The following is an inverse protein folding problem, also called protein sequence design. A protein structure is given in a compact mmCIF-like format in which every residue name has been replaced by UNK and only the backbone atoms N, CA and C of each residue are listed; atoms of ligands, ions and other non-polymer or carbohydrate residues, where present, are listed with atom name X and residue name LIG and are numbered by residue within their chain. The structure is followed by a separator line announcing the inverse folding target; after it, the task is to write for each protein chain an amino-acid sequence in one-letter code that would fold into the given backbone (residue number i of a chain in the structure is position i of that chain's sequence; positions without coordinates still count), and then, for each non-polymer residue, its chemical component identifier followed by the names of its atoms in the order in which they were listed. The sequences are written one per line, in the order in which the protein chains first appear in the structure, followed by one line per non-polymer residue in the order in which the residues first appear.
data_IF_555470616956
#
_entry.id   IF_555470616956
#
_cell.length_a   1.000
_cell.length_b   1.000
_cell.length_c   1.000
_cell.angle_alpha   90.00
_cell.angle_beta   90.00
_cell.angle_gamma   90.00
#
_symmetry.space_group_name_H-M   'P 1'
#
loop_
_entity.id
_entity.type
_entity.pdbx_description
1 polymer ?
#
# COMPACT_ATOMS: atom_id res chain seq x y z
N UNK A 1 11.12 -7.92 31.54
CA UNK A 1 12.44 -7.96 30.51
C UNK A 1 12.79 -6.14 30.98
N UNK A 2 14.05 -5.50 31.24
CA UNK A 2 15.22 -4.68 31.82
C UNK A 2 15.27 -4.21 30.87
N UNK A 3 14.90 -2.80 30.61
CA UNK A 3 15.33 -2.02 29.51
C UNK A 3 16.27 -0.95 30.31
N UNK A 4 17.71 -1.24 29.80
CA UNK A 4 19.05 0.04 29.99
C UNK A 4 18.43 1.35 28.67
N UNK A 5 18.30 2.86 29.32
CA UNK A 5 18.52 3.57 28.28
C UNK A 5 20.10 3.82 27.92
N UNK A 6 20.05 4.24 26.71
CA UNK A 6 21.00 4.18 26.04
C UNK A 6 21.14 5.71 25.28
N UNK A 7 19.95 6.43 24.57
CA UNK A 7 19.86 7.38 24.00
C UNK A 7 18.72 8.76 24.21
N UNK A 8 17.92 8.64 25.65
CA UNK A 8 17.51 9.07 26.24
C UNK A 8 17.51 9.36 27.92
N UNK A 9 17.18 10.15 28.71
CA UNK A 9 17.48 10.81 30.16
C UNK A 9 15.85 10.26 30.55
N UNK A 10 16.15 9.75 31.62
CA UNK A 10 14.50 9.60 32.66
C UNK A 10 13.83 11.00 32.65
N UNK A 11 12.91 11.32 32.45
CA UNK A 11 12.32 12.49 32.83
C UNK A 11 12.46 13.47 31.98
N UNK A 12 12.77 13.11 30.87
CA UNK A 12 13.30 14.51 30.12
C UNK A 12 12.59 13.72 28.44
N UNK A 13 12.03 14.49 27.57
CA UNK A 13 11.22 14.29 26.32
C UNK A 13 12.36 13.30 25.50
N UNK A 14 11.68 12.40 25.00
CA UNK A 14 12.35 11.32 24.34
C UNK A 14 13.54 12.03 22.84
N UNK A 15 13.23 13.44 22.51
CA UNK A 15 13.10 13.87 21.80
C UNK A 15 14.16 15.41 22.13
N UNK A 16 14.68 15.52 23.82
CA UNK A 16 15.27 16.45 23.78
C UNK A 16 16.35 16.86 23.03
N UNK A 17 17.40 16.25 23.15
CA UNK A 17 18.85 16.16 21.84
C UNK A 17 18.03 16.51 20.20
N UNK A 18 16.92 16.36 19.74
CA UNK A 18 16.75 16.15 18.46
C UNK A 18 16.18 17.36 18.03
N UNK A 19 16.60 18.24 17.16
CA UNK A 19 15.99 19.42 16.74
C UNK A 19 15.35 19.00 15.32
N UNK A 20 14.00 19.78 15.68
CA UNK A 20 12.51 19.87 14.57
C UNK A 20 12.11 21.05 14.17
N UNK A 21 12.20 20.94 12.84
CA UNK A 21 11.93 22.09 11.81
C UNK A 21 10.36 21.68 11.05
N UNK A 22 9.44 22.49 10.55
CA UNK A 22 8.40 22.89 9.69
C UNK A 22 8.72 22.28 8.29
N UNK A 23 8.38 21.85 7.42
CA UNK A 23 8.61 21.40 6.20
C UNK A 23 7.42 21.76 5.59
N UNK A 24 7.30 21.67 4.08
CA UNK A 24 6.52 21.34 3.06
C UNK A 24 6.98 20.29 2.56
N UNK A 25 6.03 19.16 1.95
CA UNK A 25 5.89 18.42 1.00
C UNK A 25 5.15 18.44 -0.08
N UNK A 26 5.57 18.61 -1.40
CA UNK A 26 4.48 19.01 -2.71
C UNK A 26 4.84 18.13 -3.49
N UNK A 27 4.04 17.42 -4.49
CA UNK A 27 4.26 16.93 -5.41
C UNK A 27 3.53 17.36 -6.68
N UNK A 28 4.08 17.99 -8.13
CA UNK A 28 3.99 18.35 -9.24
C UNK A 28 3.28 17.55 -10.35
N UNK A 29 2.36 17.71 -11.01
CA UNK A 29 2.10 16.95 -12.38
C UNK A 29 4.07 17.48 -13.47
N UNK A 30 4.04 17.00 -14.20
CA UNK A 30 4.94 17.83 -15.19
C UNK A 30 4.45 18.90 -15.87
N UNK A 31 3.09 18.94 -15.96
CA UNK A 31 2.42 20.65 -16.46
C UNK A 31 2.64 21.76 -14.99
N UNK A 32 3.55 21.03 -13.94
CA UNK A 32 3.75 21.79 -13.17
C UNK A 32 1.98 22.27 -11.82
N UNK A 33 1.27 21.69 -12.18
CA UNK A 33 -0.05 21.76 -11.48
C UNK A 33 0.22 20.48 -10.32
N UNK A 34 -0.56 21.26 -9.11
CA UNK A 34 0.02 20.39 -7.43
C UNK A 34 -1.25 19.42 -7.52
N UNK A 35 -0.41 18.00 -7.61
CA UNK A 35 -1.12 16.96 -7.44
C UNK A 35 -1.72 16.35 -5.74
N UNK A 36 -0.11 17.24 -4.92
CA UNK A 36 -0.59 17.04 -3.42
C UNK A 36 0.20 18.00 -2.70
N UNK A 37 -0.47 18.43 -1.50
CA UNK A 37 0.43 19.68 -0.46
C UNK A 37 0.38 19.33 0.51
N UNK A 38 1.07 19.32 1.56
CA UNK A 38 0.93 19.28 2.99
C UNK A 38 2.05 20.20 3.28
N UNK A 39 1.20 21.49 3.80
CA UNK A 39 2.78 22.53 4.72
C UNK A 39 2.43 22.21 6.21
N UNK A 40 3.92 23.16 6.56
CA UNK A 40 3.48 23.27 8.30
C UNK A 40 3.72 21.61 8.80
N UNK A 41 4.47 20.88 8.10
CA UNK A 41 4.44 19.79 8.88
C UNK A 41 5.98 19.42 9.57
N UNK A 42 5.85 19.31 10.86
CA UNK A 42 6.93 19.13 11.87
C UNK A 42 7.76 17.68 11.54
N UNK A 43 9.02 17.57 11.53
CA UNK A 43 10.20 16.85 11.14
C UNK A 43 11.38 17.13 11.20
N UNK A 44 12.23 15.47 12.01
CA UNK A 44 13.52 16.23 12.75
C UNK A 44 14.36 17.15 11.18
N UNK A 45 15.34 17.98 11.83
CA UNK A 45 16.16 18.72 11.65
C UNK A 45 16.72 18.21 10.47
N UNK A 46 17.38 17.08 10.83
CA UNK A 46 18.57 16.34 9.79
C UNK A 46 17.67 15.65 8.95
N UNK A 47 16.60 15.26 8.54
CA UNK A 47 15.94 14.99 7.53
C UNK A 47 16.09 15.16 6.72
N UNK A 48 16.12 14.68 5.26
CA UNK A 48 16.35 15.21 3.96
C UNK A 48 14.69 15.48 3.59
N UNK A 49 14.77 16.01 2.25
CA UNK A 49 13.85 16.80 1.66
C UNK A 49 12.84 15.57 1.56
N UNK A 50 13.29 14.54 0.55
CA UNK A 50 12.52 13.18 0.36
C UNK A 50 11.77 12.79 1.56
N UNK A 51 13.23 12.66 3.05
CA UNK A 51 12.49 11.59 4.03
C UNK A 51 10.83 11.99 4.24
N UNK A 52 10.75 13.76 4.45
CA UNK A 52 9.79 14.88 5.02
C UNK A 52 8.45 13.98 3.76
N UNK A 53 8.82 14.31 2.53
CA UNK A 53 7.99 13.95 0.96
C UNK A 53 7.63 12.51 1.63
N UNK A 54 8.41 11.65 2.05
CA UNK A 54 7.89 9.68 1.95
C UNK A 54 6.82 9.94 3.41
N UNK A 55 7.28 11.14 4.93
CA UNK A 55 6.24 10.54 5.58
C UNK A 55 4.99 11.30 5.24
N UNK A 56 4.77 12.39 4.71
CA UNK A 56 3.62 13.29 4.47
C UNK A 56 2.99 12.61 3.49
N UNK A 57 3.43 11.70 2.31
CA UNK A 57 3.15 11.42 1.62
C UNK A 57 2.16 10.02 1.48
N UNK A 58 3.08 9.38 2.52
CA UNK A 58 2.43 7.58 2.64
C UNK A 58 2.48 7.47 4.29
N UNK A 59 3.30 7.90 5.15
CA UNK A 59 3.30 7.53 6.80
C UNK A 59 1.96 8.15 7.21
N UNK A 60 1.91 9.72 6.99
CA UNK A 60 0.62 10.39 7.39
C UNK A 60 -0.78 10.10 7.30
N UNK A 61 -0.88 10.02 8.37
CA UNK A 61 -2.31 9.54 8.43
C UNK A 61 -3.25 10.88 7.47
N UNK A 62 -4.02 10.95 6.28
CA UNK A 62 -4.09 11.93 6.19
C UNK A 62 -5.37 12.32 6.61
N UNK A 63 -6.51 11.60 7.21
CA UNK A 63 -7.54 12.35 7.55
C UNK A 63 -8.62 11.52 8.31
N UNK A 64 -9.04 11.75 9.15
CA UNK A 64 -9.82 10.74 10.26
C UNK A 64 -9.28 10.83 11.55
N UNK A 65 -7.84 11.67 11.93
CA UNK A 65 -7.66 11.88 12.84
C UNK A 65 -8.64 12.58 13.92
N UNK A 66 -9.01 12.46 15.23
CA UNK A 66 -9.88 13.59 16.31
C UNK A 66 -9.15 14.60 16.27
N UNK A 67 -9.69 15.63 16.43
CA UNK A 67 -9.21 17.00 16.51
C UNK A 67 -8.74 17.18 17.97
N UNK A 68 -9.83 16.64 18.99
CA UNK A 68 -9.29 16.49 20.43
C UNK A 68 -9.50 14.92 21.12
N UNK A 69 -9.18 14.48 22.23
CA UNK A 69 -8.91 12.75 22.15
C UNK A 69 -8.72 13.15 24.22
N UNK A 70 -9.34 12.14 24.14
CA UNK A 70 -9.59 12.16 25.97
C UNK A 70 -9.13 10.74 26.34
N UNK A 71 -8.41 10.69 27.15
CA UNK A 71 -7.75 9.15 27.65
C UNK A 71 -8.91 8.52 28.22
N UNK A 72 -8.71 7.29 27.74
CA UNK A 72 -9.82 5.99 28.18
C UNK A 72 -8.95 5.39 29.66
N UNK A 73 -9.38 5.73 30.77
CA UNK A 73 -8.88 4.57 31.76
C UNK A 73 -9.31 3.27 32.12
N UNK A 74 -7.46 2.79 32.20
CA UNK A 74 -7.71 1.20 31.91
C UNK A 74 -7.05 0.70 33.48
N UNK A 75 -7.85 -0.15 33.78
CA UNK A 75 -7.25 -1.01 35.54
C UNK A 75 -5.77 -1.84 34.72
N UNK A 76 -5.03 -1.10 35.81
CA UNK A 76 -3.57 -2.10 35.62
C UNK A 76 -2.75 -1.12 34.59
N UNK A 77 -3.33 -0.35 34.00
CA UNK A 77 -2.21 0.28 32.46
C UNK A 77 -2.38 1.64 33.62
N UNK A 78 -0.69 2.15 33.41
CA UNK A 78 -0.38 3.66 33.76
C UNK A 78 -1.06 4.55 33.30
N UNK A 79 -2.00 5.57 33.84
CA UNK A 79 -2.14 6.36 33.17
C UNK A 79 -1.05 6.91 31.99
N UNK A 80 -0.49 7.24 32.14
CA UNK A 80 0.60 7.95 30.79
C UNK A 80 0.50 6.83 29.36
N UNK A 81 -0.02 5.95 29.22
CA UNK A 81 -0.38 4.56 28.47
C UNK A 81 -1.55 4.59 28.42
N UNK A 82 -2.50 4.73 28.74
CA UNK A 82 -4.00 4.72 28.78
C UNK A 82 -4.03 4.98 27.25
N UNK A 83 -4.82 3.88 26.29
CA UNK A 83 -5.21 4.61 24.97
C UNK A 83 -6.33 5.82 25.36
N UNK A 84 -6.48 6.38 23.55
CA UNK A 84 -7.10 7.56 23.83
C UNK A 84 -8.27 7.51 22.75
N UNK A 85 -9.58 7.94 22.89
CA UNK A 85 -10.68 7.98 22.20
C UNK A 85 -11.29 9.62 21.79
N UNK A 86 -11.79 9.53 20.60
CA UNK A 86 -12.23 10.81 20.27
C UNK A 86 -13.02 11.78 21.37
N UNK A 87 -12.84 12.57 21.45
CA UNK A 87 -13.33 13.94 22.33
C UNK A 87 -14.30 14.83 21.29
N UNK A 88 -15.50 14.39 20.34
CA UNK A 88 -15.56 15.27 19.20
C UNK A 88 -15.65 14.63 18.15
N UNK A 89 -16.60 15.11 17.43
CA UNK A 89 -16.38 14.78 15.94
C UNK A 89 -15.76 15.50 14.81
N UNK A 90 -15.00 16.61 15.00
CA UNK A 90 -13.87 16.79 14.47
C UNK A 90 -13.00 16.19 14.03
N UNK A 91 -12.50 15.90 12.84
CA UNK A 91 -10.74 15.25 12.54
C UNK A 91 -10.46 16.02 11.45
N UNK A 92 -8.87 15.67 11.71
CA UNK A 92 -7.58 16.25 11.34
C UNK A 92 -6.80 15.27 10.41
N UNK A 93 -5.85 15.48 9.85
CA UNK A 93 -4.76 14.39 9.91
C UNK A 93 -3.62 14.43 10.83
N UNK A 94 -2.74 13.25 10.57
CA UNK A 94 -1.06 14.10 11.39
C UNK A 94 0.04 14.83 10.40
N UNK A 95 0.33 16.12 10.85
CA UNK A 95 1.33 16.96 10.78
C UNK A 95 2.47 17.01 11.45
N UNK A 96 2.80 16.03 12.32
CA UNK A 96 3.81 15.91 13.06
C UNK A 96 4.60 14.77 12.86
N UNK A 97 5.79 14.39 12.95
CA UNK A 97 6.69 12.85 12.62
C UNK A 97 6.66 12.31 13.79
N UNK A 98 6.27 13.40 15.13
CA UNK A 98 6.01 12.98 16.89
C UNK A 98 4.83 12.11 16.76
N UNK A 99 3.95 12.49 16.17
CA UNK A 99 2.40 12.00 16.39
C UNK A 99 2.51 9.94 15.62
N UNK A 100 3.25 10.64 13.99
CA UNK A 100 3.50 8.76 14.22
C UNK A 100 4.85 8.02 14.90
N UNK A 101 5.94 8.93 15.41
CA UNK A 101 6.70 8.08 16.41
C UNK A 101 5.91 7.21 17.63
N UNK A 102 5.52 8.91 18.17
CA UNK A 102 4.25 8.08 19.57
C UNK A 102 3.26 7.22 19.44
N UNK A 103 2.45 7.00 18.28
CA UNK A 103 1.48 5.69 18.13
C UNK A 103 1.98 4.55 17.89
N UNK A 104 3.18 4.52 17.14
CA UNK A 104 4.05 3.45 16.79
C UNK A 104 4.27 2.93 18.56
N UNK A 105 5.59 3.43 18.83
CA UNK A 105 5.94 3.43 20.11
C UNK A 105 4.87 2.62 21.05
N UNK A 106 4.10 4.28 21.69
CA UNK A 106 3.23 3.40 22.68
C UNK A 106 2.40 2.96 22.26
N UNK A 107 1.92 2.24 21.22
CA UNK A 107 1.03 1.19 21.22
C UNK A 107 1.98 -0.04 20.90
N UNK A 108 3.20 -0.33 20.34
CA UNK A 108 3.89 -1.19 20.96
C UNK A 108 4.59 -1.85 22.49
N UNK A 109 4.64 -0.29 23.42
CA UNK A 109 5.15 -0.36 24.76
C UNK A 109 3.60 -0.79 25.59
N UNK A 110 2.03 -0.19 24.84
CA UNK A 110 1.09 -0.40 25.42
C UNK A 110 0.95 -2.09 25.36
N UNK A 111 0.88 -2.38 24.43
CA UNK A 111 0.84 -4.23 24.27
C UNK A 111 1.68 -4.99 25.22
N UNK A 112 3.47 -4.72 24.98
CA UNK A 112 4.22 -5.41 25.91
C UNK A 112 4.06 -4.96 27.37
N UNK A 113 3.38 -4.10 27.76
CA UNK A 113 2.91 -3.85 29.20
C UNK A 113 1.60 -5.16 29.21
N UNK A 114 0.41 -5.11 28.71
CA UNK A 114 -0.38 -5.74 28.81
C UNK A 114 -0.09 -7.73 28.74
N UNK A 115 1.28 -7.33 27.84
CA UNK A 115 1.65 -8.99 28.04
C UNK A 115 2.82 -9.30 28.80
N UNK A 116 2.70 -8.74 30.02
CA UNK A 116 3.50 -8.75 31.61
C UNK A 116 5.11 -8.83 30.57
N UNK A 117 5.58 -7.81 29.91
CA UNK A 117 6.99 -8.25 29.07
C UNK A 117 7.78 -7.00 29.89
N UNK A 118 7.27 -6.25 30.65
CA UNK A 118 8.60 -5.36 31.35
C UNK A 118 8.74 -5.50 33.06
N UNK A 119 9.39 -5.40 33.28
CA UNK A 119 9.97 -5.49 34.81
C UNK A 119 9.58 -4.48 35.93
N UNK A 120 9.76 -3.21 35.52
CA UNK A 120 8.54 -2.09 36.02
C UNK A 120 7.90 -0.99 34.90
N UNK A 121 7.75 -0.13 35.52
CA UNK A 121 6.86 1.07 34.68
C UNK A 121 8.29 1.66 34.35
N UNK A 122 9.27 1.69 34.83
CA UNK A 122 10.73 2.80 34.77
C UNK A 122 10.69 1.55 33.16
N UNK A 123 10.74 0.74 32.50
CA UNK A 123 11.57 -0.15 32.07
C UNK A 123 10.37 0.18 30.66
N UNK A 124 9.50 0.05 31.18
CA UNK A 124 7.95 0.30 30.23
C UNK A 124 8.33 1.71 29.20
N UNK A 125 8.12 3.27 30.44
CA UNK A 125 8.69 4.34 29.40
C UNK A 125 10.32 4.41 29.26
N UNK A 126 11.28 3.38 29.39
CA UNK A 126 12.78 3.60 28.57
C UNK A 126 12.44 2.76 27.80
N UNK A 127 11.54 1.45 27.36
CA UNK A 127 11.36 1.36 25.92
C UNK A 127 10.71 2.44 24.92
N UNK A 128 9.62 2.90 25.18
CA UNK A 128 8.77 3.92 24.93
C UNK A 128 9.82 5.31 24.37
N UNK A 129 10.66 5.49 25.18
CA UNK A 129 11.53 6.56 25.01
C UNK A 129 12.62 6.70 24.17
N UNK A 130 12.96 5.18 24.03
CA UNK A 130 14.58 5.03 22.92
C UNK A 130 13.71 4.36 21.82
N UNK A 131 12.69 4.24 21.65
CA UNK A 131 11.99 3.56 20.63
C UNK A 131 11.83 5.22 19.92
N UNK A 132 11.02 6.36 20.53
CA UNK A 132 10.66 7.47 19.66
C UNK A 132 11.98 8.12 19.35
N UNK A 133 12.89 8.25 20.03
CA UNK A 133 14.66 8.94 19.91
C UNK A 133 14.75 8.01 18.51
N UNK A 134 14.64 6.55 18.72
CA UNK A 134 15.52 5.66 17.36
C UNK A 134 15.00 5.68 16.31
N UNK A 135 13.67 6.27 16.06
CA UNK A 135 12.88 6.51 15.28
C UNK A 135 13.09 7.98 14.57
N UNK A 136 13.46 8.98 15.61
CA UNK A 136 13.56 10.49 14.74
C UNK A 136 14.80 10.12 14.77
N UNK A 137 15.61 9.57 14.93
CA UNK A 137 17.20 9.87 14.74
C UNK A 137 17.28 8.30 13.30
N UNK A 138 16.59 7.91 13.07
CA UNK A 138 16.66 7.09 11.57
C UNK A 138 17.36 5.78 12.51
N UNK A 139 18.32 5.51 13.63
CA UNK A 139 18.52 4.52 14.24
C UNK A 139 18.14 2.85 13.73
N UNK A 140 16.69 3.12 13.76
CA UNK A 140 15.81 1.93 13.26
C UNK A 140 14.67 2.67 12.46
N UNK A 141 14.31 1.69 11.71
CA UNK A 141 12.79 1.77 11.07
C UNK A 141 12.39 0.51 10.89
N UNK A 142 11.24 0.29 11.14
CA UNK A 142 10.22 -0.97 10.90
C UNK A 142 9.72 -1.05 9.53
N UNK A 143 8.88 -2.26 8.95
CA UNK A 143 8.06 -2.33 8.37
C UNK A 143 7.11 -1.23 7.41
N UNK A 144 6.61 -0.85 6.26
CA UNK A 144 6.10 0.11 6.13
C UNK A 144 4.54 -0.41 6.48
N UNK A 145 4.15 -1.29 6.82
CA UNK A 145 2.71 -1.56 7.48
C UNK A 145 2.06 -1.11 8.52
N UNK A 146 3.94 -1.45 9.35
CA UNK A 146 3.90 -0.85 10.64
C UNK A 146 3.57 0.67 10.76
N UNK A 147 4.38 1.51 9.69
CA UNK A 147 3.96 2.78 9.57
C UNK A 147 2.80 3.47 9.35
N UNK A 148 1.54 2.63 8.60
CA UNK A 148 0.59 2.58 8.19
C UNK A 148 -0.65 2.49 9.30
N UNK A 149 -0.57 1.19 10.24
CA UNK A 149 -1.25 1.02 10.80
C UNK A 149 -1.40 0.96 12.21
N UNK A 150 -0.33 0.96 12.91
CA UNK A 150 0.14 0.63 14.45
C UNK A 150 -0.19 2.17 15.00
N UNK A 151 -0.79 1.80 16.03
CA UNK A 151 -1.44 2.68 16.99
C UNK A 151 -2.54 3.76 16.57
N UNK A 152 -3.31 3.60 15.17
CA UNK A 152 -4.51 4.26 15.05
C UNK A 152 -5.36 4.13 16.06
N UNK A 153 -5.26 2.79 16.61
CA UNK A 153 -6.49 2.66 17.68
C UNK A 153 -6.40 3.47 19.30
N UNK A 154 -4.77 2.78 19.62
CA UNK A 154 -4.36 2.95 20.79
C UNK A 154 -4.16 4.70 20.73
N UNK A 155 -3.78 4.98 20.05
CA UNK A 155 -3.65 7.22 20.01
C UNK A 155 -4.58 7.71 19.75
N UNK A 156 -5.50 7.33 18.94
CA UNK A 156 -6.64 7.88 18.54
C UNK A 156 -7.82 7.28 18.63
N UNK A 157 -8.01 6.10 18.74
CA UNK A 157 -9.90 5.24 19.20
C UNK A 157 -9.84 5.18 17.90
N UNK A 158 -9.42 5.40 16.39
CA UNK A 158 -9.78 4.71 15.07
C UNK A 158 -10.21 3.48 15.19
N UNK A 159 -11.39 3.14 14.48
CA UNK A 159 -11.86 2.24 14.54
C UNK A 159 -12.47 1.38 13.45
N UNK A 160 -12.88 0.61 12.94
CA UNK A 160 -13.75 0.13 11.98
C UNK A 160 -13.90 -1.41 12.45
N UNK A 161 -15.41 -2.23 11.28
CA UNK A 161 -16.19 -3.15 11.35
C UNK A 161 -14.60 -4.00 10.95
N UNK A 162 -14.91 -5.34 11.71
CA UNK A 162 -14.13 -6.64 11.02
C UNK A 162 -13.77 -6.46 9.67
N UNK A 163 -12.69 -6.92 9.37
CA UNK A 163 -12.64 -6.90 7.76
C UNK A 163 -11.62 -8.81 7.43
N UNK A 164 -11.88 -9.35 8.79
CA UNK A 164 -11.55 -11.06 8.60
C UNK A 164 -10.57 -11.36 9.05
N UNK A 165 -9.29 -10.69 9.70
CA UNK A 165 -8.25 -10.56 10.20
C UNK A 165 -8.15 -11.57 11.16
N UNK A 166 -6.82 -12.03 11.71
CA UNK A 166 -6.66 -12.81 12.75
C UNK A 166 -5.19 -12.39 13.46
N UNK A 167 -5.73 -12.54 15.13
CA UNK A 167 -4.59 -12.09 15.82
C UNK A 167 -4.15 -13.40 16.49
N UNK A 168 -3.16 -14.25 17.62
CA UNK A 168 -2.93 -14.92 18.19
C UNK A 168 -2.91 -13.80 19.84
N UNK A 169 -4.17 -14.18 20.29
CA UNK A 169 -4.78 -13.71 22.10
C UNK A 169 -3.61 -14.52 23.01
N UNK A 170 -2.63 -13.27 23.75
CA UNK A 170 -1.35 -13.05 24.09
C UNK A 170 -2.21 -14.00 25.40
N UNK A 171 -3.16 -14.17 26.04
CA UNK A 171 -3.42 -14.58 27.52
C UNK A 171 -3.91 -16.08 26.97
N UNK A 172 -4.42 -16.68 25.80
CA UNK A 172 -4.34 -17.89 25.66
C UNK A 172 -4.06 -18.58 24.71
N UNK A 173 -3.11 -17.79 24.02
CA UNK A 173 -1.96 -18.65 23.01
C UNK A 173 -3.37 -19.27 21.77
N UNK A 174 -4.42 -19.07 21.78
CA UNK A 174 -5.68 -19.17 20.47
C UNK A 174 -5.61 -18.20 19.47
N UNK A 175 -5.66 -18.52 18.39
CA UNK A 175 -6.27 -17.73 17.24
C UNK A 175 -7.52 -17.16 17.13
N UNK A 176 -7.75 -16.20 17.10
CA UNK A 176 -8.74 -15.43 17.26
C UNK A 176 -9.05 -14.45 16.10
N UNK A 177 -9.88 -14.17 15.61
CA UNK A 177 -10.69 -13.17 14.82
C UNK A 177 -10.87 -12.01 15.60
N UNK A 178 -10.09 -11.00 14.45
CA UNK A 178 -10.73 -9.82 15.31
C UNK A 178 -11.76 -9.23 14.97
N UNK A 179 -12.23 -8.67 15.97
CA UNK A 179 -13.90 -7.83 16.29
C UNK A 179 -13.53 -7.08 15.23
N UNK A 180 -12.81 -6.03 15.37
CA UNK A 180 -12.69 -4.86 14.67
C UNK A 180 -11.51 -4.78 13.28
N UNK A 181 -11.06 -3.72 13.06
CA UNK A 181 -10.20 -3.01 12.27
C UNK A 181 -8.81 -2.61 12.31
N UNK A 182 -9.12 -2.25 13.34
CA UNK A 182 -7.38 -1.42 13.74
C UNK A 182 -7.11 -1.34 15.24
N UNK A 183 -7.89 -2.43 16.27
CA UNK A 183 -7.38 -2.73 17.77
C UNK A 183 -6.15 -3.69 17.56
N UNK A 184 -6.62 -4.59 16.41
CA UNK A 184 -5.35 -5.10 16.23
C UNK A 184 -5.47 -5.41 15.03
N UNK A 185 -4.43 -4.63 14.52
CA UNK A 185 -4.24 -3.72 13.31
C UNK A 185 -3.43 -4.98 12.64
N UNK A 186 -3.29 -4.94 11.57
CA UNK A 186 -2.05 -5.93 10.13
C UNK A 186 -0.98 -5.20 10.03
N UNK A 187 -0.12 -5.08 10.71
CA UNK A 187 1.47 -4.19 10.89
C UNK A 187 2.33 -5.15 10.10
N UNK A 188 2.34 -6.45 9.49
CA UNK A 188 3.01 -7.13 8.86
C UNK A 188 3.31 -7.21 7.54
N UNK A 189 4.71 -6.88 6.86
CA UNK A 189 4.62 -7.11 5.43
C UNK A 189 4.57 -8.19 4.74
N UNK A 190 4.92 -9.46 4.82
CA UNK A 190 4.93 -10.45 4.42
C UNK A 190 4.69 -11.78 4.18
N UNK A 191 3.77 -12.38 3.76
CA UNK A 191 2.64 -13.48 3.83
C UNK A 191 2.96 -14.64 2.61
N UNK A 192 3.36 -15.69 3.40
CA UNK A 192 3.24 -16.96 2.73
C UNK A 192 1.73 -17.51 2.66
N UNK A 193 0.90 -17.67 1.77
CA UNK A 193 -0.51 -18.14 1.63
C UNK A 193 -0.53 -19.74 0.87
N UNK A 194 -0.91 -20.96 1.08
CA UNK A 194 -0.85 -21.94 0.63
C UNK A 194 -2.47 -21.66 -0.24
N UNK A 195 -2.81 -22.85 -1.32
CA UNK A 195 -3.77 -22.73 -2.21
C UNK A 195 -3.80 -23.84 -2.83
N UNK A 196 -5.72 -24.34 -2.50
CA UNK A 196 -5.96 -25.68 -2.55
C UNK A 196 -6.26 -25.71 -4.46
N UNK A 197 -6.36 -26.88 -5.06
CA UNK A 197 -6.75 -27.16 -6.16
C UNK A 197 -8.39 -27.68 -5.99
N UNK A 198 -8.81 -26.26 -5.98
CA UNK A 198 -10.41 -26.12 -5.32
C UNK A 198 -10.79 -24.62 -5.77
N UNK A 199 -11.79 -24.10 -6.72
CA UNK A 199 -12.68 -23.12 -7.25
C UNK A 199 -12.86 -21.95 -5.92
N UNK A 200 -13.95 -22.58 -5.03
CA UNK A 200 -14.57 -22.15 -4.43
C UNK A 200 -14.63 -21.91 -3.13
N UNK A 201 -14.03 -22.79 -2.52
CA UNK A 201 -13.78 -23.74 -1.25
C UNK A 201 -12.97 -23.29 -0.42
N UNK A 202 -13.14 -23.17 1.20
CA UNK A 202 -11.48 -22.54 1.84
C UNK A 202 -10.24 -23.23 1.79
N UNK A 203 -9.55 -22.04 1.52
CA UNK A 203 -8.52 -22.64 1.03
C UNK A 203 -8.11 -22.82 -0.42
N UNK A 204 -9.35 -22.32 -1.25
CA UNK A 204 -9.27 -22.55 -2.92
C UNK A 204 -9.06 -21.56 -3.22
N UNK A 205 -8.90 -21.38 -4.74
CA UNK A 205 -8.29 -20.10 -5.92
C UNK A 205 -9.01 -18.96 -4.86
N UNK A 206 -10.62 -18.90 -5.11
CA UNK A 206 -11.24 -17.65 -4.75
C UNK A 206 -11.47 -17.29 -3.66
N UNK A 207 -11.06 -17.92 -2.43
CA UNK A 207 -10.60 -17.99 -1.10
C UNK A 207 -8.96 -17.15 -1.16
N UNK A 208 -8.92 -17.59 -2.10
CA UNK A 208 -6.95 -16.96 -2.20
C UNK A 208 -7.20 -15.92 -2.24
N UNK A 209 -8.23 -15.45 -3.32
CA UNK A 209 -7.82 -14.04 -3.95
C UNK A 209 -8.56 -13.21 -2.64
N UNK A 210 -9.20 -13.45 -1.68
CA UNK A 210 -10.47 -12.29 -0.70
C UNK A 210 -9.03 -12.79 0.07
N UNK A 211 -8.67 -13.45 0.64
CA UNK A 211 -7.40 -13.42 1.73
C UNK A 211 -6.37 -12.52 0.94
N UNK A 212 -6.25 -12.67 0.31
CA UNK A 212 -4.83 -11.61 -0.50
C UNK A 212 -5.21 -10.21 -0.65
N UNK A 213 -6.63 -9.91 -0.85
CA UNK A 213 -7.31 -8.83 -0.61
C UNK A 213 -6.70 -7.82 0.62
N UNK A 214 -7.48 -8.83 1.66
CA UNK A 214 -7.32 -8.18 2.72
C UNK A 214 -6.04 -7.86 2.86
N UNK A 215 -5.22 -8.69 2.74
CA UNK A 215 -3.39 -8.57 3.15
C UNK A 215 -3.65 -6.81 2.66
N UNK A 216 -3.35 -7.32 1.04
CA UNK A 216 -2.94 -5.83 0.15
C UNK A 216 -3.86 -4.79 0.82
N UNK A 217 -5.06 -4.67 1.27
CA UNK A 217 -5.94 -3.57 1.75
C UNK A 217 -4.98 -2.82 2.64
N UNK A 218 -4.17 -3.95 3.86
CA UNK A 218 -3.15 -2.68 4.68
C UNK A 218 -2.15 -2.65 4.00
N UNK A 219 -1.32 -3.09 3.18
CA UNK A 219 -0.01 -2.88 2.77
C UNK A 219 0.94 -4.05 2.52
N UNK A 220 0.48 -5.07 2.86
CA UNK A 220 1.51 -6.80 3.10
C UNK A 220 1.54 -6.95 1.34
N UNK A 221 2.56 -7.56 1.25
CA UNK A 221 2.49 -8.35 0.04
C UNK A 221 2.21 -10.30 0.28
N UNK A 222 2.37 -10.70 -0.50
CA UNK A 222 1.65 -12.13 -0.94
C UNK A 222 2.65 -12.77 -1.48
N UNK A 223 2.58 -14.29 -1.34
CA UNK A 223 3.29 -14.98 -1.79
C UNK A 223 2.48 -16.67 -1.77
N UNK A 224 2.60 -17.37 -3.01
CA UNK A 224 2.14 -18.53 -2.74
C UNK A 224 2.83 -19.49 -4.31
N UNK A 225 3.08 -20.94 -3.45
CA UNK A 225 3.11 -21.79 -4.53
C UNK A 225 2.18 -22.03 -5.30
N UNK A 226 1.51 -21.87 -6.73
CA UNK A 226 0.67 -22.28 -7.39
C UNK A 226 1.33 -23.83 -8.05
N UNK A 227 1.82 -24.97 -7.85
CA UNK A 227 2.29 -26.25 -8.13
C UNK A 227 0.87 -27.12 -7.88
N UNK A 228 -0.03 -26.74 -7.02
CA UNK A 228 -0.86 -28.00 -6.59
C UNK A 228 -1.89 -27.73 -7.55
N UNK A 229 -2.57 -26.21 -8.28
CA UNK A 229 -3.31 -26.10 -9.40
C UNK A 229 -3.47 -27.01 -10.27
N UNK A 230 -4.47 -27.79 -10.88
CA UNK A 230 -4.32 -28.70 -12.23
C UNK A 230 -4.09 -27.90 -13.60
N UNK A 231 -3.28 -28.26 -14.81
CA UNK A 231 -2.96 -28.10 -15.73
C UNK A 231 -4.02 -27.27 -16.55
N UNK A 232 -3.94 -26.76 -17.60
CA UNK A 232 -4.45 -26.57 -18.56
C UNK A 232 -5.03 -28.13 -19.63
N UNK A 233 -6.18 -28.28 -19.95
CA UNK A 233 -6.73 -29.67 -20.28
C UNK A 233 -7.01 -30.83 -19.74
N UNK A 234 -6.57 -30.43 -18.35
CA UNK A 234 -6.73 -31.55 -17.19
C UNK A 234 -8.55 -31.80 -16.81
N UNK A 235 -8.84 -32.86 -16.79
CA UNK A 235 -10.36 -33.55 -16.52
C UNK A 235 -10.85 -33.04 -14.80
N UNK A 236 -12.11 -32.40 -15.24
CA UNK A 236 -12.51 -32.05 -13.94
C UNK A 236 -13.81 -32.82 -13.09
N UNK A 237 -14.12 -33.16 -12.34
CA UNK A 237 -14.97 -34.08 -11.64
C UNK A 237 -16.47 -33.88 -12.25
N UNK A 238 -16.75 -32.70 -12.59
CA UNK A 238 -18.29 -32.40 -13.44
C UNK A 238 -18.41 -32.62 -14.61
N UNK A 239 -17.12 -33.36 -15.36
CA UNK A 239 -16.99 -32.73 -17.08
C UNK A 239 -16.86 -31.82 -17.28
N UNK A 240 -15.99 -32.10 -18.58
CA UNK A 240 -15.27 -30.80 -19.14
C UNK A 240 -13.73 -30.50 -18.93
N UNK A 241 -12.88 -29.79 -19.06
CA UNK A 241 -11.65 -29.23 -18.94
C UNK A 241 -10.99 -28.56 -17.84
N UNK A 242 -9.99 -28.14 -17.29
CA UNK A 242 -9.33 -27.13 -16.93
C UNK A 242 -9.09 -26.16 -17.80
N UNK A 243 -9.28 -25.03 -17.24
CA UNK A 243 -8.36 -23.43 -18.15
C UNK A 243 -7.00 -23.17 -17.37
N UNK A 244 -7.02 -24.57 -16.83
CA UNK A 244 -4.75 -24.17 -16.51
C UNK A 244 -4.52 -22.81 -15.61
N UNK A 245 -3.58 -23.15 -14.89
CA UNK A 245 -3.16 -22.27 -14.15
C UNK A 245 -3.29 -20.58 -14.49
N UNK A 246 -2.72 -20.76 -15.54
CA UNK A 246 -2.19 -19.57 -16.09
C UNK A 246 -3.79 -18.78 -16.13
N UNK A 247 -4.76 -18.89 -16.58
CA UNK A 247 -5.98 -18.56 -16.50
C UNK A 247 -6.39 -17.70 -15.23
N UNK A 248 -6.28 -18.16 -14.04
CA UNK A 248 -6.34 -17.55 -12.81
C UNK A 248 -4.84 -16.94 -12.35
N UNK A 249 -3.72 -17.08 -13.00
CA UNK A 249 -3.10 -16.21 -12.82
C UNK A 249 -3.15 -14.81 -13.50
N UNK A 250 -3.76 -14.62 -14.30
CA UNK A 250 -4.50 -13.33 -15.00
C UNK A 250 -5.74 -12.72 -14.58
N UNK A 251 -6.01 -13.25 -13.62
CA UNK A 251 -7.70 -13.13 -12.95
C UNK A 251 -6.71 -12.39 -11.55
N UNK A 252 -5.92 -13.10 -10.65
CA UNK A 252 -5.10 -12.33 -9.86
C UNK A 252 -4.70 -11.32 -10.19
N UNK A 253 -4.05 -11.52 -11.17
CA UNK A 253 -3.05 -10.25 -11.72
C UNK A 253 -4.13 -8.92 -11.39
N UNK A 254 -5.27 -9.16 -12.13
CA UNK A 254 -5.92 -7.37 -13.04
C UNK A 254 -6.62 -7.62 -11.34
N UNK A 255 -6.71 -8.55 -10.40
CA UNK A 255 -7.43 -8.54 -9.35
C UNK A 255 -6.22 -7.40 -8.01
N UNK A 256 -5.01 -8.17 -8.32
CA UNK A 256 -4.16 -7.35 -7.32
C UNK A 256 -3.75 -5.69 -7.86
N UNK A 257 -3.67 -5.76 -9.13
CA UNK A 257 -3.50 -4.43 -10.14
C UNK A 257 -4.72 -3.05 -9.44
N UNK A 258 -5.71 -3.91 -9.08
CA UNK A 258 -7.19 -2.95 -8.47
C UNK A 258 -7.01 -2.24 -7.34
N UNK A 259 -6.21 -3.07 -6.69
CA UNK A 259 -5.81 -2.52 -4.75
C UNK A 259 -5.00 -1.36 -5.08
N UNK A 260 -5.34 -0.84 -4.24
CA UNK A 260 -4.14 0.80 -3.37
C UNK A 260 -3.70 -0.18 -2.33
N UNK A 261 -2.87 -0.39 -2.45
CA UNK A 261 -1.89 -1.09 -0.74
C UNK A 261 -2.05 0.09 0.47
N UNK A 262 -2.43 -0.80 1.37
CA UNK A 262 -1.99 -0.07 2.03
C UNK A 262 -3.15 1.59 2.73
N UNK A 263 -4.05 1.98 1.49
CA UNK A 263 -4.87 3.00 1.94
C UNK A 263 -3.91 4.11 0.91
N UNK A 264 -2.78 3.37 0.57
CA UNK A 264 -1.87 4.74 -0.30
C UNK A 264 -1.72 4.87 -1.42
N UNK A 265 -0.84 5.19 -2.10
CA UNK A 265 -0.67 4.87 -3.86
C UNK A 265 0.27 3.80 -4.23
N UNK A 266 0.51 3.33 -2.59
CA UNK A 266 1.30 2.02 -3.40
C UNK A 266 0.19 0.93 -3.78
N UNK A 267 1.11 -0.16 -4.88
CA UNK A 267 0.56 -1.31 -5.59
C UNK A 267 0.69 -1.94 -5.16
N UNK A 268 -0.26 -3.51 -5.02
CA UNK A 268 0.09 -4.41 -4.40
C UNK A 268 0.96 -5.36 -4.78
N UNK A 269 1.60 -6.07 -3.69
CA UNK A 269 3.11 -7.22 -4.75
C UNK A 269 3.27 -8.33 -4.06
N UNK A 270 2.76 -9.23 -5.30
CA UNK A 270 2.39 -10.91 -5.04
C UNK A 270 3.63 -11.50 -5.57
N UNK A 271 4.16 -12.56 -5.41
CA UNK A 271 5.18 -13.80 -5.54
C UNK A 271 4.34 -14.99 -5.88
N UNK A 272 4.81 -15.30 -7.15
CA UNK A 272 3.61 -16.33 -7.86
C UNK A 272 5.08 -17.48 -7.97
N UNK A 273 5.09 -18.72 -7.64
CA UNK A 273 5.99 -19.81 -7.30
C UNK A 273 5.52 -21.21 -8.24
N UNK A 274 5.97 -21.72 -8.84
CA UNK A 274 5.59 -22.88 -9.83
C UNK A 274 6.89 -23.63 -9.65
N UNK A 275 6.66 -25.16 -9.69
CA UNK A 275 7.74 -26.56 -10.23
C UNK A 275 7.58 -26.42 -11.48
N UNK A 276 8.98 -27.03 -11.45
CA UNK A 276 9.44 -26.59 -13.06
C UNK A 276 8.83 -28.19 -13.48
N UNK A 277 8.51 -29.14 -12.58
CA UNK A 277 7.53 -29.90 -13.69
C UNK A 277 5.89 -30.29 -13.15
N UNK A 278 5.48 -29.05 -13.41
CA UNK A 278 4.12 -28.83 -13.52
C UNK A 278 4.04 -28.56 -14.95
N UNK A 279 2.65 -28.74 -15.65
CA UNK A 279 2.39 -28.91 -16.88
C UNK A 279 1.96 -27.74 -17.65
N UNK A 280 2.02 -26.59 -17.05
CA UNK A 280 1.90 -25.57 -17.71
C UNK A 280 3.11 -24.38 -17.53
N UNK A 281 4.43 -25.26 -16.93
CA UNK A 281 5.98 -24.61 -16.35
C UNK A 281 6.07 -23.47 -17.71
N UNK A 282 6.51 -23.95 -19.28
CA UNK A 282 6.47 -23.17 -19.91
C UNK A 282 5.79 -21.92 -20.43
N UNK A 283 4.35 -22.05 -20.19
CA UNK A 283 3.78 -20.50 -19.99
C UNK A 283 3.79 -20.04 -19.21
N UNK A 284 4.02 -20.62 -17.90
CA UNK A 284 4.24 -19.68 -16.46
C UNK A 284 5.94 -19.11 -17.23
N UNK A 285 6.96 -19.69 -17.43
CA UNK A 285 7.63 -18.97 -17.68
C UNK A 285 8.11 -17.51 -18.90
N UNK A 286 7.21 -18.29 -20.02
CA UNK A 286 7.06 -17.38 -21.56
C UNK A 286 6.46 -15.93 -20.71
N UNK A 287 4.87 -16.19 -19.45
CA UNK A 287 4.05 -14.85 -19.23
C UNK A 287 4.72 -13.54 -19.31
N UNK A 288 5.44 -13.41 -19.10
CA UNK A 288 6.00 -11.97 -18.59
C UNK A 288 7.16 -11.21 -19.70
N UNK A 289 7.56 -12.22 -20.33
CA UNK A 289 7.87 -11.80 -21.93
C UNK A 289 6.72 -11.14 -22.66
N UNK A 290 5.87 -12.35 -23.22
CA UNK A 290 5.01 -11.41 -23.65
C UNK A 290 4.07 -10.58 -23.54
N UNK A 291 4.30 -10.38 -22.37
CA UNK A 291 3.63 -8.94 -21.57
C UNK A 291 4.27 -7.77 -22.08
N UNK A 292 5.63 -7.72 -21.98
CA UNK A 292 6.52 -6.86 -22.24
C UNK A 292 5.71 -6.48 -23.97
N UNK A 293 5.96 -7.43 -24.79
CA UNK A 293 5.77 -7.50 -26.19
C UNK A 293 4.49 -6.47 -26.59
N UNK A 294 3.53 -6.73 -25.73
CA UNK A 294 2.22 -6.02 -25.65
C UNK A 294 2.06 -4.49 -25.38
N UNK A 295 3.22 -4.29 -24.11
CA UNK A 295 3.36 -3.07 -23.69
C UNK A 295 4.67 -2.24 -25.24
N UNK A 296 4.96 -2.99 -25.46
CA UNK A 296 6.25 -2.94 -26.85
C UNK A 296 5.57 -2.11 -27.86
N UNK A 297 4.50 -2.92 -28.50
CA UNK A 297 3.40 -3.23 -29.79
C UNK A 297 2.31 -1.25 -29.10
N UNK A 298 1.78 -1.42 -27.53
CA UNK A 298 1.07 -0.24 -27.47
C UNK A 298 2.15 1.40 -27.90
N UNK A 299 2.99 0.71 -27.50
CA UNK A 299 4.44 2.29 -27.65
C UNK A 299 4.04 2.73 -29.08
N UNK A 300 4.74 2.00 -29.56
CA UNK A 300 5.11 1.37 -31.11
C UNK A 300 3.89 2.35 -31.77
N UNK A 301 2.28 1.68 -31.34
CA UNK A 301 1.48 1.99 -32.20
C UNK A 301 0.75 3.67 -31.29
N UNK A 302 1.21 3.60 -30.36
CA UNK A 302 0.78 4.67 -29.94
C UNK A 302 1.36 6.31 -30.52
N UNK A 303 3.17 6.08 -30.61
CA UNK A 303 3.92 6.61 -31.46
C UNK A 303 3.24 6.90 -33.17
N UNK A 304 2.73 5.68 -33.65
CA UNK A 304 3.13 6.10 -34.77
C UNK A 304 1.04 6.68 -34.84
N UNK A 305 0.36 6.27 -34.45
CA UNK A 305 -0.88 7.34 -34.31
C UNK A 305 -0.93 8.82 -33.86
N UNK A 306 0.12 8.79 -32.80
CA UNK A 306 0.46 10.55 -32.78
C UNK A 306 0.95 11.34 -34.37
N UNK A 307 2.04 10.80 -34.75
CA UNK A 307 2.84 11.34 -35.76
C UNK A 307 1.77 11.29 -37.16
N UNK A 308 0.54 10.26 -37.22
CA UNK A 308 -0.14 10.47 -38.28
C UNK A 308 -1.03 10.89 -38.31
N UNK A 309 -2.50 11.42 -36.89
CA UNK A 309 -3.21 12.07 -36.35
C UNK A 309 -2.45 13.81 -36.74
N UNK A 310 -1.19 14.07 -36.12
CA UNK A 310 -0.74 15.55 -36.04
C UNK A 310 -0.77 15.92 -37.64
N UNK A 311 -0.08 14.63 -38.36
CA UNK A 311 -0.24 15.28 -40.19
C UNK A 311 -1.32 15.27 -40.69
N UNK A 312 -2.12 14.63 -40.11
CA UNK A 312 -3.73 14.54 -40.94
C UNK A 312 -4.33 16.03 -40.51
N UNK A 313 -4.05 15.93 -39.10
CA UNK A 313 -4.35 17.41 -38.69
C UNK A 313 -3.58 18.93 -39.27
N UNK A 314 -2.98 18.46 -39.37
CA UNK A 314 -2.40 19.49 -40.05
C UNK A 314 -2.57 20.19 -41.59
N UNK A 315 -2.73 18.76 -42.69
CA UNK A 315 -3.71 18.48 -43.80
C UNK A 315 -4.81 19.76 -43.59
N UNK A 316 -5.48 19.58 -42.56
CA UNK A 316 -6.64 19.98 -42.84
C UNK A 316 -6.64 21.44 -41.98
N UNK A 317 -5.92 21.75 -41.19
CA UNK A 317 -5.90 22.71 -41.21
C UNK A 317 -5.21 24.30 -41.76
N UNK A 318 -4.35 23.55 -42.48
CA UNK A 318 -3.34 24.62 -43.34
C UNK A 318 -3.90 23.96 -45.02
N UNK A 319 -4.92 23.99 -45.07
CA UNK A 319 -5.64 24.32 -46.38
C UNK A 319 -6.20 25.37 -46.92
N UNK A 320 -6.46 25.72 -48.19
CA UNK A 320 -7.11 26.73 -48.75
C UNK A 320 -8.46 26.89 -49.26
N UNK A 321 -8.85 25.48 -49.33
CA UNK A 321 -10.57 25.31 -49.84
C UNK A 321 -11.27 25.99 -48.57
N UNK A 322 -12.37 26.41 -49.61
CA UNK A 322 -14.06 27.18 -48.84
C UNK A 322 -14.63 25.84 -47.82
N UNK A 323 -15.19 26.44 -47.01
CA UNK A 323 -16.00 25.71 -45.98
C UNK A 323 -15.37 24.59 -45.47
N UNK A 324 -15.95 23.42 -45.69
CA UNK A 324 -15.64 21.81 -45.25
C UNK A 324 -14.64 21.16 -46.13
N UNK A 325 -14.52 22.04 -47.68
CA UNK A 325 -13.48 21.20 -48.52
C UNK A 325 -12.42 20.98 -47.82
N UNK A 326 -11.75 21.47 -47.10
CA UNK A 326 -10.60 20.85 -46.00
C UNK A 326 -10.86 19.88 -45.22
N UNK A 327 -11.73 19.44 -44.94
CA UNK A 327 -11.94 18.61 -43.90
C UNK A 327 -12.20 17.20 -45.31
N UNK A 328 -12.52 17.20 -46.05
CA UNK A 328 -12.84 16.13 -47.34
C UNK A 328 -11.57 15.36 -48.06
N UNK A 329 -11.36 14.02 -47.88
CA UNK A 329 -9.86 13.67 -48.13
C UNK A 329 -10.02 13.85 -50.06
N UNK A 330 -11.54 13.70 -50.46
CA UNK A 330 -11.81 14.02 -51.99
C UNK A 330 -11.08 15.35 -52.29
N UNK A 331 -11.39 16.00 -51.41
CA UNK A 331 -11.05 17.65 -52.23
C UNK A 331 -9.53 18.20 -51.84
N UNK A 332 -9.15 17.51 -50.75
CA UNK A 332 -7.74 17.97 -50.06
C UNK A 332 -6.85 16.98 -50.27
N UNK A 333 -5.83 17.13 -51.49
CA UNK A 333 -4.93 15.95 -51.85
C UNK A 333 -3.83 15.88 -50.71
N UNK A 334 -3.51 16.91 -49.90
CA UNK A 334 -2.66 16.79 -48.44
C UNK A 334 -3.31 15.99 -47.43
N UNK A 335 -4.51 16.47 -47.47
CA UNK A 335 -5.33 14.92 -46.48
C UNK A 335 -5.48 13.94 -47.15
N UNK A 336 -5.55 13.49 -48.63
CA UNK A 336 -5.82 12.39 -48.99
C UNK A 336 -4.08 11.43 -48.53
N UNK A 337 -3.73 11.99 -49.06
CA UNK A 337 -2.36 11.62 -48.73
C UNK A 337 -2.02 11.50 -47.32
N UNK A 338 -1.74 11.97 -46.48
CA UNK A 338 -1.53 11.74 -45.05
C UNK A 338 -2.29 10.32 -44.81
N UNK A 339 -3.69 10.45 -44.89
CA UNK A 339 -4.71 9.46 -44.76
C UNK A 339 -4.15 8.18 -45.33
N UNK A 340 -3.64 8.23 -46.67
CA UNK A 340 -3.05 7.12 -47.13
C UNK A 340 -1.82 6.57 -46.80
N UNK A 341 -1.25 7.70 -45.78
CA UNK A 341 0.36 7.36 -45.22
C UNK A 341 0.30 6.51 -43.68
N UNK A 342 -1.00 6.79 -43.41
CA UNK A 342 -1.70 6.42 -42.10
C UNK A 342 -2.33 4.90 -41.79
N UNK A 343 -2.66 4.77 -42.85
CA UNK A 343 -3.62 3.69 -43.65
C UNK A 343 -2.43 2.16 -43.57
N UNK A 344 -1.01 2.97 -44.08
CA UNK A 344 -0.07 1.80 -44.90
C UNK A 344 0.97 1.51 -43.26
N UNK A 345 0.99 2.77 -42.14
CA UNK A 345 1.56 2.10 -41.10
C UNK A 345 0.74 1.41 -40.04
N UNK A 346 -0.52 1.54 -40.09
CA UNK A 346 -0.78 0.15 -39.22
C UNK A 346 -0.72 -1.00 -39.94
#
# INVERSE_FOLDING_TARGET
MRIRRQFTVESHSPYEDVSFRQATSEIRNPDGSVVFRQTDIEVPEEWSQVACDVLAQKYFRKAGVPASLRPVPEEGVPEWLWRKAADGSETTGEASAKQVFGRMAGTWTYWGWKGGYFDGEADARAFHDELCHMLATQKAAPNSPQWFNTGLHWAYGIDGPSQGHYYVDHMTGRLTKSATAYEHPQPHACFIQSVADDLVNEGGIMDLWTREARLFKYGSGTGTNFSALRGENEKLSGGGKSSGLMSFLKIGDRAAGAIKSGGTTRRAAKMVIVDVDHPDIEDFINWKVIEEQKVASMVAGSKLAEKHLKAVMKACVNCQGSGDDCFDPKKNPALRREVKAARKSM
#
